data_IF_800886450964
#
_entry.id   IF_800886450964
#
_cell.length_a   1.000
_cell.length_b   1.000
_cell.length_c   1.000
_cell.angle_alpha   90.00
_cell.angle_beta   90.00
_cell.angle_gamma   90.00
#
_symmetry.space_group_name_H-M   'P 1'
#
loop_
_entity.id
_entity.type
_entity.pdbx_description
1 polymer ?
#
# COMPACT_ATOMS: atom_id res chain seq x y z
N UNK A 1 10.08 -0.67 -15.95
CA UNK A 1 8.78 -1.19 -15.30
C UNK A 1 8.77 -1.70 -14.05
N UNK A 2 8.24 -0.39 -13.48
CA UNK A 2 8.62 -0.56 -11.62
C UNK A 2 7.12 -0.72 -10.90
N UNK A 3 6.47 -1.70 -11.05
CA UNK A 3 5.35 -1.87 -10.20
C UNK A 3 5.33 -2.60 -9.48
N UNK A 4 4.40 -3.10 -8.55
CA UNK A 4 4.36 -4.13 -7.71
C UNK A 4 4.01 -5.17 -8.03
N UNK A 5 5.11 -6.77 -7.61
CA UNK A 5 5.51 -7.67 -8.06
C UNK A 5 4.64 -8.87 -7.19
N UNK A 6 3.91 -8.36 -6.54
CA UNK A 6 2.85 -9.47 -5.70
C UNK A 6 3.23 -9.79 -4.78
N UNK A 7 4.37 -9.93 -4.15
CA UNK A 7 5.30 -10.47 -3.35
C UNK A 7 5.20 -10.61 -1.78
N UNK A 8 4.09 -9.88 -1.35
CA UNK A 8 3.26 -9.85 -0.15
C UNK A 8 3.95 -9.41 1.23
N UNK A 9 5.39 -9.14 1.08
CA UNK A 9 6.12 -9.09 2.24
C UNK A 9 5.65 -7.87 3.12
N UNK A 10 5.11 -6.65 2.18
CA UNK A 10 4.71 -5.43 2.79
C UNK A 10 3.62 -5.77 4.18
N UNK A 11 2.71 -7.09 3.13
CA UNK A 11 1.38 -7.47 4.38
C UNK A 11 2.56 -8.23 5.76
N UNK A 12 3.09 -9.09 5.34
CA UNK A 12 3.76 -9.93 5.77
C UNK A 12 4.82 -9.37 7.53
N UNK A 13 4.96 -7.56 7.18
CA UNK A 13 5.58 -7.06 7.85
C UNK A 13 4.84 -6.04 9.02
N UNK A 14 3.61 -5.79 8.15
CA UNK A 14 2.25 -4.80 8.82
C UNK A 14 1.63 -5.14 10.24
N UNK A 15 2.30 -4.09 11.48
CA UNK A 15 1.63 -4.99 12.73
C UNK A 15 0.14 -4.48 12.73
N UNK A 16 -0.58 -3.82 11.89
CA UNK A 16 -2.04 -3.52 11.54
C UNK A 16 -2.71 -4.87 10.79
N UNK A 17 -1.89 -5.74 10.02
CA UNK A 17 -2.56 -6.71 9.49
C UNK A 17 -2.51 -7.81 10.59
N UNK A 18 -1.45 -7.72 11.51
CA UNK A 18 -1.66 -8.84 12.21
C UNK A 18 -3.23 -8.91 13.75
N UNK A 19 -3.31 -7.56 13.39
CA UNK A 19 -4.83 -7.28 14.43
C UNK A 19 -5.77 -7.19 13.47
N UNK A 20 -5.94 -6.35 12.60
CA UNK A 20 -7.19 -6.76 11.75
C UNK A 20 -6.89 -6.93 10.48
N UNK A 21 -8.20 -7.51 9.36
CA UNK A 21 -8.42 -7.66 8.25
C UNK A 21 -7.84 -7.09 7.33
N UNK A 22 -6.43 -6.38 7.54
CA UNK A 22 -5.78 -5.28 6.78
C UNK A 22 -4.34 -6.23 5.63
N UNK A 23 -4.72 -6.08 4.64
CA UNK A 23 -3.68 -5.83 3.57
C UNK A 23 -2.78 -4.95 2.85
N UNK A 24 -1.72 -4.37 2.86
CA UNK A 24 -1.18 -3.16 1.89
C UNK A 24 -0.93 -3.72 0.56
N UNK A 25 -0.78 -5.14 0.51
CA UNK A 25 0.01 -5.50 -1.06
C UNK A 25 -1.72 -5.70 -1.63
N UNK A 26 -2.81 -5.17 -0.90
CA UNK A 26 -3.85 -5.12 -2.15
C UNK A 26 -4.76 -3.98 -2.66
N UNK A 27 -4.02 -3.37 -1.20
CA UNK A 27 -4.16 -1.60 -1.65
C UNK A 27 -3.11 -1.11 -2.61
N UNK A 28 -2.37 -1.50 -2.59
CA UNK A 28 -0.89 -1.47 -3.69
C UNK A 28 -1.74 -1.57 -5.00
N UNK A 29 -2.21 -3.14 -4.92
CA UNK A 29 -2.32 -2.88 -6.60
C UNK A 29 -4.35 -2.40 -6.67
N UNK A 30 -4.76 -1.92 -6.39
CA UNK A 30 -5.87 -1.32 -6.10
C UNK A 30 -5.59 -0.24 -6.70
N UNK A 31 -4.66 0.93 -6.13
CA UNK A 31 -4.31 1.54 -6.56
C UNK A 31 -3.24 1.61 -7.96
N UNK A 32 -2.52 1.02 -8.20
CA UNK A 32 -1.94 0.73 -9.16
C UNK A 32 -2.91 0.21 -10.78
N UNK A 33 -4.29 0.08 -9.96
CA UNK A 33 -5.22 -0.25 -11.67
C UNK A 33 -5.44 1.18 -12.06
N UNK A 34 -4.88 2.27 -11.01
CA UNK A 34 -5.28 3.59 -11.30
C UNK A 34 -6.96 3.70 -11.88
N UNK A 35 -8.06 2.95 -11.32
CA UNK A 35 -9.25 3.29 -11.67
C UNK A 35 -9.89 4.38 -10.26
N UNK A 36 -10.46 5.75 -10.60
CA UNK A 36 -10.74 6.41 -10.05
C UNK A 36 -12.24 5.99 -9.13
N UNK A 37 -13.10 4.86 -10.14
CA UNK A 37 -14.07 4.69 -9.03
C UNK A 37 -13.76 3.86 -8.07
N UNK A 38 -12.49 2.68 -8.03
CA UNK A 38 -11.98 1.34 -7.09
C UNK A 38 -11.35 1.91 -5.97
N UNK A 39 -10.97 3.41 -6.92
CA UNK A 39 -10.05 4.48 -5.22
C UNK A 39 -10.83 4.96 -4.49
N UNK A 40 -12.08 5.47 -4.78
CA UNK A 40 -12.88 6.17 -4.27
C UNK A 40 -13.86 5.39 -3.47
N UNK A 41 -13.94 3.76 -4.12
CA UNK A 41 -14.35 2.82 -3.15
C UNK A 41 -13.61 2.18 -2.23
N UNK A 42 -12.60 2.25 -2.44
CA UNK A 42 -11.57 2.25 -0.87
C UNK A 42 -11.66 3.47 -0.43
N UNK A 43 -11.62 4.70 -0.64
CA UNK A 43 -11.56 6.04 0.19
C UNK A 43 -12.64 5.94 1.20
N UNK A 44 -14.31 5.47 0.54
CA UNK A 44 -15.22 5.35 1.51
C UNK A 44 -14.96 3.98 2.66
N UNK A 45 -13.90 2.78 2.42
CA UNK A 45 -13.55 1.87 3.15
C UNK A 45 -13.40 1.94 4.34
N UNK A 46 -13.84 1.43 5.37
CA UNK A 46 -12.81 1.47 6.45
C UNK A 46 -11.20 0.58 6.56
N UNK A 47 -11.15 0.32 5.67
CA UNK A 47 -9.65 -0.76 5.30
C UNK A 47 -8.44 0.07 5.22
N UNK A 48 -8.56 1.60 4.34
CA UNK A 48 -7.52 2.51 4.18
C UNK A 48 -7.30 3.36 5.93
N UNK A 49 -8.38 3.34 7.12
CA UNK A 49 -7.82 3.71 7.94
C UNK A 49 -6.89 2.62 9.20
N UNK A 50 -7.34 1.48 8.47
CA UNK A 50 -6.44 0.86 9.55
C UNK A 50 -4.69 0.56 9.39
N UNK A 51 -4.24 1.81 9.18
CA UNK A 51 -3.15 2.30 8.23
C UNK A 51 -2.34 2.41 9.52
N UNK A 52 -1.80 2.38 10.04
CA UNK A 52 -0.88 3.09 11.27
C UNK A 52 0.10 4.13 10.90
N UNK A 53 0.57 4.10 10.14
CA UNK A 53 2.07 5.30 8.94
C UNK A 53 3.13 4.71 9.32
N UNK A 54 3.46 3.43 10.11
CA UNK A 54 4.17 3.08 10.58
C UNK A 54 5.57 2.60 9.72
N UNK A 55 5.33 3.08 8.44
CA UNK A 55 6.28 2.78 7.36
C UNK A 55 7.07 1.43 6.63
N UNK A 56 6.63 0.66 7.68
CA UNK A 56 7.60 -0.56 7.59
C UNK A 56 7.28 -1.71 6.56
N UNK A 57 5.94 -1.06 5.70
CA UNK A 57 5.60 -1.60 4.57
C UNK A 57 6.80 -1.28 3.13
N UNK A 58 7.07 -0.20 3.26
CA UNK A 58 7.96 0.46 2.42
C UNK A 58 9.50 0.24 2.79
N UNK A 59 9.92 -0.64 3.50
CA UNK A 59 11.47 -1.10 4.35
C UNK A 59 11.43 -1.98 3.30
N UNK A 60 10.92 -2.96 2.94
CA UNK A 60 11.54 -4.39 2.05
C UNK A 60 10.86 -4.59 1.13
N UNK A 61 10.15 -3.36 0.68
CA UNK A 61 9.61 -2.96 -0.91
C UNK A 61 10.35 -3.33 -2.05
N UNK A 62 10.75 -4.48 -2.65
CA UNK A 62 12.33 -4.58 -3.87
C UNK A 62 11.80 -3.36 -4.72
N UNK A 63 10.90 -2.92 -4.58
CA UNK A 63 10.80 -1.11 -5.81
C UNK A 63 11.01 -0.21 -4.26
N UNK A 64 12.11 0.21 -4.41
CA UNK A 64 12.40 1.67 -4.44
C UNK A 64 12.26 2.62 -5.59
N UNK A 65 11.86 3.49 -5.94
CA UNK A 65 12.31 4.58 -5.04
C UNK A 65 11.10 6.00 -4.39
N UNK A 66 12.16 6.95 -3.49
CA UNK A 66 11.55 7.50 -3.00
C UNK A 66 12.53 8.66 -3.24
N UNK A 67 13.46 8.91 -4.13
CA UNK A 67 14.32 10.29 -4.39
C UNK A 67 13.18 11.71 -4.37
N UNK A 68 12.80 12.41 -3.35
CA UNK A 68 12.23 13.78 -3.72
C UNK A 68 11.20 13.53 -4.34
N UNK A 69 10.18 14.33 -3.28
CA UNK A 69 9.45 15.91 -3.76
C UNK A 69 9.56 15.81 -5.61
N UNK A 70 9.06 15.66 -6.76
CA UNK A 70 9.19 16.39 -7.65
C UNK A 70 8.38 17.44 -7.42
N UNK A 71 9.53 18.35 -6.93
CA UNK A 71 9.42 20.17 -7.02
C UNK A 71 9.13 20.03 -8.44
N UNK A 72 7.77 20.85 -8.56
CA UNK A 72 7.35 21.69 -9.52
C UNK A 72 8.92 22.58 -10.44
#
# INVERSE_FOLDING_TARGET
MNGCINCGSCTAICPAAEVYDYEPRTIANLVQMRDDNVIEELLKSDTIWYCGKCMNCKTPCVEKPLPTLRKK
#
